data_IF_911426649087
#
_entry.id   IF_911426649087
#
_cell.length_a   1.000
_cell.length_b   1.000
_cell.length_c   1.000
_cell.angle_alpha   90.00
_cell.angle_beta   90.00
_cell.angle_gamma   90.00
#
_symmetry.space_group_name_H-M   'P 1'
#
loop_
_entity.id
_entity.type
_entity.pdbx_description
1 polymer ?
#
# COMPACT_ATOMS: atom_id res chain seq x y z
N UNK A 1 -19.36 19.92 -26.65
CA UNK A 1 -18.53 20.32 -25.65
C UNK A 1 -18.24 19.18 -24.86
N UNK A 2 -17.49 18.78 -23.99
CA UNK A 2 -17.49 17.84 -22.73
C UNK A 2 -16.80 19.07 -21.29
N UNK A 3 -17.37 18.94 -20.29
CA UNK A 3 -17.01 19.87 -19.33
C UNK A 3 -16.86 19.13 -17.87
N UNK A 4 -15.32 19.27 -17.31
CA UNK A 4 -14.91 18.79 -16.45
C UNK A 4 -14.98 20.18 -14.65
N UNK A 5 -14.88 19.60 -13.93
CA UNK A 5 -15.72 20.54 -13.18
C UNK A 5 -16.83 21.52 -13.13
N UNK A 6 -17.23 22.54 -13.14
CA UNK A 6 -16.67 23.58 -12.49
C UNK A 6 -15.95 23.32 -10.81
N UNK A 7 -15.13 24.04 -10.49
CA UNK A 7 -14.27 24.16 -9.03
C UNK A 7 -13.81 23.18 -8.77
N UNK A 8 -12.80 22.34 -9.98
CA UNK A 8 -12.03 21.72 -9.44
C UNK A 8 -10.56 22.10 -9.96
N UNK A 9 -9.72 21.71 -9.26
CA UNK A 9 -7.99 21.68 -9.75
C UNK A 9 -7.64 21.74 -10.50
N UNK A 10 -8.23 20.90 -11.68
CA UNK A 10 -7.94 20.68 -12.67
C UNK A 10 -7.15 19.16 -12.99
N UNK A 11 -6.48 18.70 -13.67
CA UNK A 11 -6.07 17.52 -14.19
C UNK A 11 -4.48 17.32 -14.74
N UNK A 12 -4.05 15.84 -14.59
CA UNK A 12 -2.28 15.91 -14.50
C UNK A 12 -2.38 14.55 -15.32
N UNK A 13 -1.76 14.46 -16.18
CA UNK A 13 -1.60 13.03 -17.29
C UNK A 13 0.40 12.44 -17.38
N UNK A 14 0.85 12.27 -16.09
CA UNK A 14 1.97 11.70 -16.14
C UNK A 14 2.70 11.26 -17.78
N UNK A 15 1.76 9.84 -18.08
CA UNK A 15 2.40 9.83 -20.06
C UNK A 15 2.46 10.58 -20.74
N UNK A 16 1.79 11.62 -20.41
CA UNK A 16 2.21 12.86 -21.85
C UNK A 16 2.05 13.85 -21.48
N UNK A 17 3.45 14.40 -20.00
CA UNK A 17 3.90 14.94 -19.22
C UNK A 17 2.86 16.85 -19.04
N UNK A 18 1.46 16.11 -19.27
CA UNK A 18 0.61 17.34 -18.91
C UNK A 18 0.17 17.73 -17.50
N UNK A 19 0.32 18.75 -17.63
CA UNK A 19 -0.36 19.43 -15.98
C UNK A 19 -0.80 20.61 -15.63
N UNK A 20 -2.68 20.35 -16.26
CA UNK A 20 -3.42 21.66 -16.26
C UNK A 20 -3.93 21.31 -15.08
N UNK A 21 -3.25 21.91 -13.61
CA UNK A 21 -4.05 22.35 -12.23
C UNK A 21 -3.61 23.69 -12.04
N UNK A 22 -4.61 24.03 -10.84
CA UNK A 22 -4.23 25.03 -10.02
C UNK A 22 -3.25 24.86 -9.12
N UNK A 23 -3.35 24.47 -8.20
CA UNK A 23 -2.37 23.72 -7.05
C UNK A 23 -2.31 22.20 -6.54
N UNK A 24 -0.92 22.03 -6.25
CA UNK A 24 -0.76 20.48 -6.61
C UNK A 24 0.68 19.85 -7.34
N UNK A 25 1.83 19.35 -6.24
CA UNK A 25 3.17 19.02 -7.23
C UNK A 25 3.23 18.32 -7.79
N UNK A 26 3.38 18.11 -9.20
CA UNK A 26 3.45 17.15 -10.04
C UNK A 26 4.18 15.81 -9.63
N UNK A 27 3.37 14.65 -9.92
CA UNK A 27 3.77 13.17 -9.22
C UNK A 27 4.87 12.18 -9.99
N UNK A 28 5.50 11.64 -9.46
CA UNK A 28 6.11 10.92 -10.40
C UNK A 28 5.40 9.95 -11.42
N UNK A 29 5.80 9.68 -12.74
CA UNK A 29 4.83 8.54 -13.43
C UNK A 29 4.40 7.21 -12.54
N UNK A 30 3.43 6.92 -12.90
CA UNK A 30 3.47 5.47 -12.48
C UNK A 30 1.79 4.78 -12.98
N UNK A 31 1.13 3.92 -12.45
CA UNK A 31 -0.17 3.50 -13.05
C UNK A 31 -1.25 3.50 -11.94
N UNK A 32 -0.85 4.26 -10.99
CA UNK A 32 -2.15 4.89 -10.43
C UNK A 32 -3.36 5.90 -10.98
N UNK A 33 -4.98 5.93 -11.41
CA UNK A 33 -5.41 7.01 -11.63
C UNK A 33 -5.93 7.32 -10.54
N UNK A 34 -6.36 8.85 -10.11
CA UNK A 34 -7.44 9.06 -9.26
C UNK A 34 -8.44 10.00 -9.78
N UNK A 35 -9.47 9.88 -9.44
CA UNK A 35 -10.27 10.71 -9.20
C UNK A 35 -11.09 11.47 -8.34
N UNK A 36 -11.58 12.57 -8.24
CA UNK A 36 -12.12 12.99 -7.22
C UNK A 36 -13.10 14.62 -6.95
N UNK A 37 -14.09 14.28 -6.21
CA UNK A 37 -14.93 15.85 -6.25
C UNK A 37 -14.13 16.48 -5.43
N UNK A 38 -13.34 16.36 -4.13
CA UNK A 38 -12.18 17.56 -3.31
C UNK A 38 -10.83 17.61 -4.22
N UNK A 39 -10.52 18.83 -4.64
CA UNK A 39 -9.10 18.94 -5.51
C UNK A 39 -8.24 18.61 -3.82
N UNK A 40 -8.43 18.85 -3.18
CA UNK A 40 -7.18 18.84 -2.12
C UNK A 40 -6.99 17.14 -1.58
N UNK A 41 -8.18 16.54 -2.24
CA UNK A 41 -8.11 14.54 -2.26
C UNK A 41 -6.71 14.41 -3.26
N UNK A 42 -7.38 15.35 -4.71
CA UNK A 42 -6.17 14.77 -5.64
C UNK A 42 -5.04 15.26 -5.31
N UNK A 43 -4.29 16.42 -4.34
CA UNK A 43 -3.50 17.04 -4.15
C UNK A 43 -2.49 16.26 -3.26
N UNK A 44 -3.47 15.39 -1.98
CA UNK A 44 -3.19 14.86 -1.04
C UNK A 44 -2.31 13.22 -1.80
N UNK A 45 -2.98 12.52 -2.78
CA UNK A 45 -2.70 11.54 -3.37
C UNK A 45 -1.45 11.72 -3.78
N UNK A 46 -1.20 12.90 -5.07
CA UNK A 46 -0.17 13.34 -5.60
C UNK A 46 0.70 13.80 -4.55
N UNK A 47 0.53 14.27 -3.39
CA UNK A 47 1.66 14.01 -2.33
C UNK A 47 2.13 12.78 -1.81
N UNK A 48 1.60 11.74 -1.55
CA UNK A 48 1.97 10.72 -1.01
C UNK A 48 2.30 9.95 -2.03
N UNK A 49 2.24 10.14 -3.30
CA UNK A 49 2.63 9.44 -4.70
C UNK A 49 4.35 9.85 -4.80
N UNK A 50 4.34 11.35 -4.32
CA UNK A 50 5.89 11.75 -4.28
C UNK A 50 6.35 11.56 -2.80
N UNK A 51 5.84 10.98 -2.35
CA UNK A 51 6.61 10.88 -0.44
C UNK A 51 7.02 9.92 -1.11
N UNK A 52 6.28 8.09 -0.90
CA UNK A 52 6.45 7.17 -1.45
C UNK A 52 7.37 6.82 -2.83
N UNK A 53 7.65 7.48 -4.24
CA UNK A 53 7.71 7.66 -4.98
C UNK A 53 7.24 6.50 -5.79
N UNK A 54 5.42 5.98 -5.33
CA UNK A 54 4.69 5.43 -6.60
C UNK A 54 3.81 6.28 -7.31
N UNK A 55 4.10 5.61 -8.54
CA UNK A 55 3.82 7.16 -9.54
C UNK A 55 2.12 6.89 -9.79
N UNK A 56 1.42 7.98 -10.50
CA UNK A 56 0.50 8.47 -10.97
C UNK A 56 0.13 8.61 -12.40
N UNK A 57 -0.60 8.27 -12.78
CA UNK A 57 -0.85 7.49 -14.41
C UNK A 57 -1.93 8.99 -14.65
N UNK A 58 -2.87 9.11 -14.42
CA UNK A 58 -4.15 10.33 -14.14
C UNK A 58 -4.37 10.67 -12.91
N UNK A 59 -4.48 11.69 -12.95
CA UNK A 59 -5.13 12.52 -11.98
C UNK A 59 -6.38 13.94 -12.09
N UNK A 60 -7.63 13.75 -11.78
CA UNK A 60 -8.64 14.31 -12.44
C UNK A 60 -9.76 14.84 -11.11
N UNK A 61 -9.36 16.13 -11.41
CA UNK A 61 -10.60 17.08 -9.81
C UNK A 61 -11.86 17.25 -10.93
N UNK A 62 -12.71 16.43 -10.46
CA UNK A 62 -14.37 16.53 -10.97
C UNK A 62 -14.98 17.76 -10.42
N UNK A 63 -14.28 18.18 -9.28
CA UNK A 63 -14.78 19.46 -8.36
C UNK A 63 -16.62 19.19 -8.33
N UNK A 64 -17.56 20.35 -9.00
CA UNK A 64 -18.87 20.18 -8.90
C UNK A 64 -19.46 19.02 -9.97
N UNK A 65 -18.54 18.49 -10.75
CA UNK A 65 -18.87 17.31 -11.39
C UNK A 65 -20.19 17.51 -12.34
N UNK A 66 -20.33 19.24 -12.89
CA UNK A 66 -21.31 19.93 -13.52
C UNK A 66 -22.10 18.52 -14.94
N UNK A 67 -20.96 18.13 -15.78
CA UNK A 67 -21.50 17.28 -16.66
C UNK A 67 -20.24 16.28 -16.79
N UNK A 68 -19.48 15.93 -16.59
CA UNK A 68 -18.81 15.12 -16.49
C UNK A 68 -18.63 14.34 -15.29
N UNK A 69 -19.22 13.40 -14.50
CA UNK A 69 -18.49 13.14 -12.89
C UNK A 69 -17.96 11.80 -13.25
N UNK A 70 -17.87 11.40 -11.83
CA UNK A 70 -16.68 10.57 -11.07
C UNK A 70 -17.23 9.08 -12.11
N UNK A 71 -18.77 8.92 -12.44
CA UNK A 71 -18.62 7.64 -13.16
C UNK A 71 -18.17 7.73 -14.44
N UNK A 72 -18.17 8.71 -14.97
CA UNK A 72 -17.62 8.92 -17.06
C UNK A 72 -15.99 8.54 -16.76
N UNK A 73 -15.80 9.09 -15.61
CA UNK A 73 -14.25 9.03 -15.74
C UNK A 73 -13.24 7.80 -14.82
N UNK A 74 -14.78 6.77 -14.36
CA UNK A 74 -14.02 5.82 -13.85
C UNK A 74 -14.37 4.25 -14.88
N UNK A 75 -15.14 5.11 -15.68
CA UNK A 75 -15.44 4.05 -17.52
C UNK A 75 -14.44 4.59 -18.60
N UNK A 76 -13.76 5.77 -17.93
CA UNK A 76 -12.29 6.20 -18.91
C UNK A 76 -11.33 4.97 -18.08
N UNK A 77 -10.96 5.41 -16.85
CA UNK A 77 -10.25 4.79 -16.34
C UNK A 77 -10.17 3.03 -16.30
N UNK A 78 -11.66 2.40 -16.41
CA UNK A 78 -11.14 1.06 -17.00
C UNK A 78 -11.10 0.67 -18.16
N UNK A 79 -10.81 1.50 -19.21
CA UNK A 79 -10.63 1.18 -20.22
C UNK A 79 -9.04 1.86 -20.86
N UNK A 80 -8.61 2.45 -19.95
CA UNK A 80 -7.14 3.50 -19.82
C UNK A 80 -6.15 2.09 -19.86
N UNK A 81 -4.92 1.92 -20.45
CA UNK A 81 -4.16 0.99 -20.71
C UNK A 81 -2.74 1.10 -19.50
N UNK A 82 -2.67 2.86 -19.35
CA UNK A 82 -2.11 3.22 -18.44
C UNK A 82 -2.31 2.76 -17.25
N UNK A 83 -3.39 3.01 -17.12
CA UNK A 83 -4.35 2.93 -15.10
C UNK A 83 -4.41 1.13 -15.37
N UNK A 84 -3.37 0.73 -14.36
CA UNK A 84 -4.04 -0.62 -13.10
C UNK A 84 -4.59 -0.49 -12.20
N UNK A 85 -4.73 0.85 -10.95
CA UNK A 85 -5.79 0.68 -9.87
C UNK A 85 -6.55 1.91 -10.12
N UNK A 86 -7.60 2.17 -9.79
CA UNK A 86 -8.26 3.40 -9.58
C UNK A 86 -8.23 4.12 -7.89
N UNK A 87 -8.03 5.13 -7.53
CA UNK A 87 -8.20 5.50 -6.55
C UNK A 87 -9.53 6.91 -6.56
N UNK A 88 -10.57 6.49 -5.65
CA UNK A 88 -11.28 8.19 -5.80
C UNK A 88 -12.34 7.92 -4.58
N UNK A 89 -12.43 9.60 -4.54
CA UNK A 89 -13.27 9.94 -3.49
C UNK A 89 -14.40 10.87 -3.78
N UNK A 90 -15.25 10.30 -3.15
CA UNK A 90 -16.89 10.61 -3.13
C UNK A 90 -17.56 11.57 -2.42
N UNK A 91 -18.23 12.43 -2.52
CA UNK A 91 -19.21 13.23 -1.05
C UNK A 91 -20.36 13.17 -1.57
N UNK A 92 -20.75 13.51 -2.99
CA UNK A 92 -21.96 13.08 -3.48
C UNK A 92 -22.69 12.54 -4.32
N UNK A 93 -23.69 11.88 -4.80
CA UNK A 93 -23.94 10.86 -5.66
C UNK A 93 -25.12 11.41 -6.39
N UNK A 94 -25.34 11.75 -7.68
CA UNK A 94 -26.30 12.58 -8.80
C UNK A 94 -26.83 11.30 -9.19
N UNK A 95 -26.12 10.44 -9.28
CA UNK A 95 -27.06 9.07 -10.37
C UNK A 95 -26.05 7.85 -9.41
N UNK A 96 -26.64 7.07 -8.77
CA UNK A 96 -26.31 5.76 -7.77
C UNK A 96 -26.38 4.39 -8.68
N UNK A 97 -27.36 4.32 -9.76
CA UNK A 97 -26.76 3.18 -10.61
C UNK A 97 -26.38 3.25 -11.91
N UNK A 98 -25.67 4.74 -12.36
CA UNK A 98 -24.95 5.08 -13.17
C UNK A 98 -23.27 4.46 -12.68
N UNK A 99 -23.55 5.14 -11.15
CA UNK A 99 -22.28 5.21 -10.35
C UNK A 99 -21.79 3.71 -9.99
N UNK A 100 -22.75 2.75 -9.64
CA UNK A 100 -22.60 1.41 -9.52
C UNK A 100 -22.28 0.59 -10.83
N UNK A 101 -22.64 0.95 -12.06
CA UNK A 101 -22.86 0.26 -13.14
C UNK A 101 -21.20 0.43 -13.56
N UNK A 102 -20.88 1.79 -13.49
CA UNK A 102 -19.43 2.09 -13.80
C UNK A 102 -18.28 2.05 -12.69
N UNK A 103 -18.40 1.20 -11.57
CA UNK A 103 -17.63 0.56 -10.25
C UNK A 103 -17.63 -0.76 -10.62
N UNK A 104 -18.72 -1.23 -10.91
CA UNK A 104 -18.74 -2.86 -11.23
C UNK A 104 -17.84 -3.34 -12.50
N UNK A 105 -17.72 -1.89 -13.44
CA UNK A 105 -17.24 -2.41 -15.03
C UNK A 105 -15.53 -2.24 -14.66
N UNK A 106 -15.13 -0.70 -13.95
CA UNK A 106 -14.13 -1.16 -13.32
C UNK A 106 -13.55 -2.33 -12.46
N UNK A 107 -14.03 -2.33 -11.54
CA UNK A 107 -13.69 -3.44 -10.90
C UNK A 107 -13.64 -5.21 -11.52
N UNK A 108 -14.41 -5.28 -12.36
CA UNK A 108 -14.15 -6.50 -13.28
C UNK A 108 -13.15 -6.49 -14.32
N UNK A 109 -12.22 -5.13 -14.17
CA UNK A 109 -10.63 -5.27 -15.30
C UNK A 109 -9.78 -4.80 -14.15
N UNK A 110 -9.63 -4.09 -13.17
CA UNK A 110 -8.88 -3.28 -12.30
C UNK A 110 -9.58 -3.08 -10.76
N UNK A 111 -9.09 -2.93 -10.15
CA UNK A 111 -8.81 -2.65 -8.51
C UNK A 111 -9.69 -1.16 -8.33
N UNK A 112 -10.45 -1.33 -8.01
CA UNK A 112 -10.83 0.31 -7.22
C UNK A 112 -11.09 0.57 -6.06
N UNK A 113 -10.17 1.82 -5.53
CA UNK A 113 -10.65 2.26 -3.95
C UNK A 113 -11.28 3.55 -3.87
N UNK A 114 -12.08 2.97 -2.85
CA UNK A 114 -13.02 4.56 -2.76
C UNK A 114 -13.11 4.89 -1.21
N UNK A 115 -12.56 5.79 -0.84
CA UNK A 115 -13.02 6.84 -0.14
C UNK A 115 -14.50 7.90 -0.25
N UNK A 116 -15.31 7.43 0.64
CA UNK A 116 -16.45 8.15 0.79
C UNK A 116 -16.55 9.02 1.58
N UNK A 117 -16.81 10.55 1.62
CA UNK A 117 -17.31 11.61 2.12
C UNK A 117 -18.31 11.24 2.94
N UNK A 118 -18.74 11.69 4.55
CA UNK A 118 -20.32 11.95 4.62
C UNK A 118 -20.79 10.56 4.93
N UNK A 119 -19.99 9.36 5.72
CA UNK A 119 -20.43 7.70 5.64
C UNK A 119 -20.95 8.47 7.56
N UNK A 120 -21.16 9.01 7.95
CA UNK A 120 -21.76 9.40 9.75
C UNK A 120 -22.81 10.33 9.04
N UNK A 121 -23.88 10.51 9.89
CA UNK A 121 -24.80 11.48 10.24
C UNK A 121 -24.14 12.73 10.34
N UNK A 122 -23.09 13.07 11.28
CA UNK A 122 -22.36 14.12 11.00
C UNK A 122 -21.70 14.70 10.05
N UNK A 123 -21.04 13.42 9.47
CA UNK A 123 -20.41 13.85 8.03
C UNK A 123 -21.24 14.23 6.97
N UNK A 124 -22.31 13.48 6.71
CA UNK A 124 -23.48 13.65 5.82
C UNK A 124 -24.02 15.14 5.76
N UNK A 125 -24.58 15.37 7.04
CA UNK A 125 -24.56 17.09 7.29
C UNK A 125 -23.25 18.02 6.75
N UNK A 126 -22.33 18.04 6.93
CA UNK A 126 -20.91 18.98 6.32
C UNK A 126 -20.69 18.38 5.01
N UNK A 127 -21.30 17.50 4.75
CA UNK A 127 -20.91 17.43 2.94
C UNK A 127 -22.24 17.92 2.75
N UNK A 128 -23.63 17.54 3.06
CA UNK A 128 -24.49 18.38 2.58
C UNK A 128 -24.56 20.03 2.30
N UNK A 129 -23.85 20.62 3.79
CA UNK A 129 -23.49 22.14 3.60
C UNK A 129 -22.55 22.56 2.23
N UNK A 130 -21.38 21.43 2.11
CA UNK A 130 -20.37 21.94 1.35
C UNK A 130 -21.24 21.85 -0.55
N UNK A 131 -21.80 20.90 -0.44
CA UNK A 131 -21.69 20.09 -1.97
C UNK A 131 -23.12 20.70 -2.26
N UNK A 132 -24.33 20.73 -1.28
CA UNK A 132 -25.83 21.17 -1.24
C UNK A 132 -26.81 19.84 -1.82
N UNK A 133 -25.77 18.13 -2.07
CA UNK A 133 -26.37 17.15 -2.28
C UNK A 133 -27.25 16.54 -1.18
N UNK A 134 -28.00 15.76 -1.56
CA UNK A 134 -29.17 14.87 -0.55
C UNK A 134 -27.92 14.36 -0.07
N UNK A 135 -28.29 13.89 1.17
CA UNK A 135 -27.34 12.61 2.56
C UNK A 135 -27.91 11.71 1.59
N UNK A 136 -26.56 10.56 1.01
CA UNK A 136 -26.93 8.89 0.58
C UNK A 136 -27.15 8.26 1.96
N UNK A 137 -28.02 7.50 2.00
CA UNK A 137 -27.64 6.30 3.04
C UNK A 137 -26.33 5.31 3.19
N UNK A 138 -25.62 5.36 3.61
CA UNK A 138 -24.26 4.86 3.59
C UNK A 138 -24.06 3.53 3.76
N UNK A 139 -25.06 2.83 4.36
CA UNK A 139 -25.09 1.13 4.28
C UNK A 139 -25.60 0.57 2.86
N UNK A 140 -26.70 1.45 2.23
CA UNK A 140 -26.75 1.45 0.88
C UNK A 140 -25.47 1.13 -0.03
N UNK A 141 -24.43 2.42 0.02
CA UNK A 141 -23.19 2.86 -1.00
C UNK A 141 -22.24 1.42 -0.34
N UNK A 142 -22.18 0.91 0.88
CA UNK A 142 -21.56 -0.15 1.53
C UNK A 142 -21.74 -1.36 0.61
N UNK A 143 -22.89 -1.51 0.92
CA UNK A 143 -23.90 -2.93 0.21
C UNK A 143 -23.54 -2.63 -1.24
N UNK A 144 -23.46 -1.85 -2.34
CA UNK A 144 -23.28 -1.30 -3.36
C UNK A 144 -21.05 -1.71 -3.99
N UNK A 145 -20.04 -1.20 -2.90
CA UNK A 145 -19.52 -1.24 -2.59
C UNK A 145 -19.01 -3.22 -2.37
N UNK A 146 -19.79 -3.41 -1.91
CA UNK A 146 -19.35 -4.80 -1.22
C UNK A 146 -19.56 -5.75 -2.84
N UNK A 147 -20.81 -5.33 -3.40
CA UNK A 147 -21.74 -6.85 -3.99
C UNK A 147 -20.42 -6.04 -5.82
N UNK A 148 -20.13 -5.16 -5.84
CA UNK A 148 -19.16 -5.15 -6.69
C UNK A 148 -17.89 -5.20 -6.79
N UNK A 149 -16.97 -5.48 -5.75
CA UNK A 149 -15.69 -5.43 -5.41
C UNK A 149 -14.91 -4.55 -5.18
N UNK A 150 -15.86 -3.39 -4.73
CA UNK A 150 -14.95 -2.23 -4.72
C UNK A 150 -14.41 -2.26 -3.27
N UNK A 151 -13.18 -1.70 -3.21
CA UNK A 151 -12.24 -1.35 -1.60
C UNK A 151 -12.81 -0.14 -1.22
N UNK A 152 -13.58 -0.01 -0.40
CA UNK A 152 -13.47 1.00 0.25
C UNK A 152 -13.27 1.16 2.06
N UNK A 153 -12.46 2.57 1.62
CA UNK A 153 -11.79 2.77 3.25
C UNK A 153 -12.38 4.21 3.38
N UNK A 154 -11.43 4.13 5.16
CA UNK A 154 -11.82 5.43 5.90
C UNK A 154 -11.18 6.90 5.11
N UNK A 155 -10.03 6.96 5.09
CA UNK A 155 -9.28 7.65 5.20
C UNK A 155 -8.09 7.66 3.81
N UNK A 156 -7.72 9.17 3.15
CA UNK A 156 -6.82 9.61 2.12
C UNK A 156 -5.48 8.11 2.47
N UNK A 157 -4.97 8.50 3.63
CA UNK A 157 -3.54 7.45 3.64
C UNK A 157 -4.00 5.58 3.80
N UNK A 158 -5.27 4.84 4.02
CA UNK A 158 -5.63 3.53 3.71
C UNK A 158 -5.45 3.70 2.06
N UNK A 159 -6.02 4.95 1.57
CA UNK A 159 -6.71 4.88 0.21
C UNK A 159 -5.63 4.68 -0.91
N UNK A 160 -4.29 5.67 -0.31
CA UNK A 160 -2.95 5.37 -0.95
C UNK A 160 -2.64 4.45 -0.94
N UNK A 161 -2.57 3.72 0.60
CA UNK A 161 -1.40 2.68 0.79
C UNK A 161 -2.17 0.97 -0.17
N UNK A 162 -3.29 1.19 0.01
CA UNK A 162 -4.02 0.26 -0.52
C UNK A 162 -3.72 0.38 -2.47
N UNK A 163 -4.03 1.21 -2.97
CA UNK A 163 -3.76 1.52 -4.43
C UNK A 163 -2.36 1.52 -4.84
N UNK A 164 -1.37 1.66 -3.84
CA UNK A 164 -0.11 1.51 -4.07
C UNK A 164 0.99 -0.16 -3.82
N UNK A 165 -0.49 -0.93 -3.06
CA UNK A 165 -0.37 -2.31 -3.07
C UNK A 165 -0.70 -3.35 -4.59
N UNK A 166 -1.67 -2.30 -5.14
CA UNK A 166 -2.23 -3.19 -6.47
C UNK A 166 -1.97 -3.08 -7.37
N UNK A 167 -1.06 -1.28 -7.08
CA UNK A 167 -0.32 -1.17 -8.22
C UNK A 167 1.46 -1.45 -8.22
N UNK A 168 1.93 -1.94 -7.73
CA UNK A 168 3.23 -2.42 -7.31
C UNK A 168 3.15 -4.36 -6.60
N UNK A 169 2.42 -4.88 -6.25
CA UNK A 169 2.39 -6.38 -5.76
C UNK A 169 1.58 -7.45 -6.27
N UNK A 170 1.93 -8.63 -6.19
CA UNK A 170 1.32 -9.22 -7.61
C UNK A 170 -0.20 -9.44 -6.39
N UNK A 171 -1.37 -9.86 -6.61
CA UNK A 171 -2.53 -10.37 -6.13
C UNK A 171 -2.12 -11.32 -5.09
N UNK A 172 -2.53 -11.69 -3.81
CA UNK A 172 -2.12 -12.55 -3.10
C UNK A 172 -2.96 -13.85 -3.97
N UNK A 173 -2.69 -15.49 -3.68
CA UNK A 173 -3.53 -16.48 -3.98
C UNK A 173 -4.35 -17.11 -3.01
N UNK A 174 -4.50 -16.55 -1.94
CA UNK A 174 -5.01 -16.97 -0.59
C UNK A 174 -4.86 -16.55 0.37
N UNK A 175 -4.96 -16.57 1.76
CA UNK A 175 -4.99 -15.76 2.96
C UNK A 175 -3.98 -16.36 3.70
N UNK A 176 -2.93 -16.89 3.54
CA UNK A 176 -1.87 -17.31 4.61
C UNK A 176 -0.71 -16.82 4.66
N UNK A 177 -1.09 -15.99 5.60
CA UNK A 177 0.51 -14.88 5.72
C UNK A 177 1.22 -15.41 6.90
N UNK A 178 2.52 -15.02 7.00
CA UNK A 178 3.90 -15.11 7.41
C UNK A 178 4.38 -13.68 8.13
N UNK A 179 4.56 -13.33 9.14
CA UNK A 179 4.74 -12.30 9.62
C UNK A 179 6.45 -12.70 10.01
N UNK A 180 7.39 -12.14 9.36
CA UNK A 180 8.79 -11.94 9.59
C UNK A 180 9.02 -10.92 10.14
N UNK A 181 9.69 -10.79 11.65
CA UNK A 181 10.64 -10.35 12.17
C UNK A 181 11.87 -9.85 13.16
N UNK A 182 12.58 -8.38 12.78
CA UNK A 182 13.45 -8.34 13.32
C UNK A 182 13.21 -7.34 15.05
N UNK A 183 12.13 -6.90 15.18
CA UNK A 183 11.35 -6.61 15.78
C UNK A 183 9.60 -7.07 16.67
N UNK A 184 9.97 -7.70 17.55
CA UNK A 184 9.04 -8.64 18.34
C UNK A 184 7.29 -7.79 18.44
N UNK A 185 8.01 -6.46 19.42
CA UNK A 185 6.65 -5.77 20.16
C UNK A 185 5.92 -5.27 18.12
N UNK A 186 6.32 -4.98 17.28
CA UNK A 186 5.50 -4.57 15.97
C UNK A 186 4.61 -5.93 15.11
N UNK A 187 5.83 -7.49 15.60
CA UNK A 187 5.09 -8.49 15.43
C UNK A 187 4.08 -8.66 16.14
N UNK A 188 3.76 -8.49 16.95
CA UNK A 188 2.23 -8.54 18.28
C UNK A 188 1.35 -7.63 17.46
N UNK A 189 1.68 -6.34 17.23
CA UNK A 189 0.43 -5.22 16.80
C UNK A 189 0.44 -5.39 15.69
N UNK A 190 1.21 -5.86 14.59
CA UNK A 190 0.25 -6.91 13.71
C UNK A 190 -0.42 -7.92 13.36
N UNK A 191 -0.26 -9.30 14.27
CA UNK A 191 -0.77 -10.10 14.09
C UNK A 191 -2.25 -9.62 14.66
N UNK A 192 -2.00 -8.63 15.67
CA UNK A 192 -3.19 -8.01 16.32
C UNK A 192 -4.33 -7.51 14.97
N UNK A 193 -3.76 -6.94 14.15
CA UNK A 193 -4.45 -6.81 13.13
C UNK A 193 -5.15 -6.99 11.61
N UNK A 194 -4.51 -8.55 11.71
CA UNK A 194 -4.63 -9.55 10.97
C UNK A 194 -5.60 -10.18 11.58
N UNK A 195 -5.73 -10.70 12.96
CA UNK A 195 -6.56 -11.50 14.08
C UNK A 195 -7.91 -10.61 13.88
N UNK A 196 -7.86 -9.28 14.16
CA UNK A 196 -9.54 -8.33 14.65
C UNK A 196 -9.90 -8.33 13.68
N UNK A 197 -9.27 -8.33 11.85
CA UNK A 197 -9.57 -7.96 10.97
C UNK A 197 -10.12 -9.60 10.46
N UNK A 198 -9.99 -10.48 10.41
CA UNK A 198 -10.17 -11.80 10.28
C UNK A 198 -10.50 -12.39 8.60
N UNK A 199 -9.53 -11.29 7.98
CA UNK A 199 -9.72 -11.48 6.74
C UNK A 199 -8.37 -12.28 6.07
N UNK A 200 -7.19 -12.13 6.94
CA UNK A 200 -5.78 -12.96 5.97
C UNK A 200 -5.77 -13.66 7.49
N UNK A 201 -5.13 -14.95 7.23
CA UNK A 201 -4.89 -16.26 8.31
C UNK A 201 -3.35 -15.73 8.66
N UNK A 202 -3.19 -15.61 9.76
CA UNK A 202 -1.88 -15.59 10.75
C UNK A 202 -1.44 -17.40 10.31
N UNK A 203 -0.94 -17.81 9.43
CA UNK A 203 -0.73 -19.36 9.63
C UNK A 203 -0.37 -20.19 10.45
N UNK A 204 -0.29 -21.54 11.06
CA UNK A 204 0.53 -21.74 12.45
C UNK A 204 1.67 -22.20 11.29
N UNK A 205 3.00 -22.28 11.33
CA UNK A 205 3.96 -22.96 10.32
C UNK A 205 4.20 -24.06 10.56
N UNK A 206 4.24 -24.57 9.07
CA UNK A 206 4.29 -25.80 8.99
C UNK A 206 5.59 -26.97 9.26
N UNK A 207 5.42 -27.89 9.81
CA UNK A 207 6.79 -28.29 10.79
C UNK A 207 8.06 -28.12 9.87
N UNK A 208 7.83 -28.64 8.75
CA UNK A 208 9.34 -28.29 7.51
C UNK A 208 9.81 -27.25 7.50
N UNK A 209 8.97 -26.32 7.33
CA UNK A 209 9.24 -24.58 7.69
C UNK A 209 9.65 -24.11 9.00
N UNK A 210 9.29 -24.88 9.83
CA UNK A 210 9.39 -24.42 10.96
C UNK A 210 11.05 -24.96 11.80
N UNK A 211 11.33 -26.62 11.09
CA UNK A 211 12.30 -27.29 11.18
C UNK A 211 13.24 -26.44 10.80
N UNK A 212 13.45 -26.28 9.18
CA UNK A 212 14.22 -25.18 8.62
C UNK A 212 14.70 -23.85 8.94
N UNK A 213 13.42 -22.86 9.50
CA UNK A 213 13.73 -21.84 10.11
C UNK A 213 14.59 -22.18 11.11
N UNK A 214 14.37 -22.68 12.08
CA UNK A 214 15.12 -23.02 13.68
C UNK A 214 16.40 -23.66 13.39
N UNK A 215 17.01 -24.35 11.87
CA UNK A 215 18.21 -24.62 11.27
C UNK A 215 19.23 -23.14 11.06
N UNK A 216 18.23 -22.05 11.46
CA UNK A 216 19.18 -20.82 10.83
C UNK A 216 18.86 -19.90 11.99
N UNK A 217 18.52 -19.95 13.45
CA UNK A 217 18.26 -19.41 14.10
C UNK A 217 18.88 -19.74 15.59
N UNK A 218 19.08 -19.04 16.84
CA UNK A 218 18.98 -19.76 17.89
C UNK A 218 18.11 -20.20 18.49
N UNK A 219 17.78 -21.36 19.17
CA UNK A 219 16.41 -21.47 19.96
C UNK A 219 15.64 -20.97 20.88
N UNK A 220 15.80 -19.45 20.64
CA UNK A 220 15.41 -18.20 21.45
C UNK A 220 14.31 -18.25 20.55
N UNK A 221 14.68 -17.96 19.04
CA UNK A 221 13.21 -17.63 17.96
C UNK A 221 11.88 -17.99 18.87
N UNK A 222 11.05 -17.15 17.93
CA UNK A 222 9.59 -17.51 18.50
C UNK A 222 8.88 -18.89 18.32
N UNK A 223 9.23 -19.46 17.54
CA UNK A 223 8.84 -20.90 17.34
C UNK A 223 7.37 -21.11 16.75
N UNK A 224 7.15 -19.75 16.17
CA UNK A 224 5.37 -19.71 15.82
C UNK A 224 5.76 -18.77 14.91
N UNK A 225 4.16 -18.31 14.34
CA UNK A 225 4.11 -17.01 13.23
C UNK A 225 3.73 -15.67 14.19
N UNK A 226 4.03 -14.38 14.36
CA UNK A 226 5.25 -14.15 14.07
C UNK A 226 6.70 -14.79 13.98
N UNK A 227 7.23 -14.98 12.75
CA UNK A 227 9.02 -15.53 12.43
C UNK A 227 9.77 -14.20 13.53
N UNK A 228 9.96 -14.20 15.06
CA UNK A 228 10.74 -13.55 15.54
C UNK A 228 11.84 -13.83 15.29
N UNK A 229 13.70 -12.99 14.65
CA UNK A 229 14.63 -13.67 15.04
C UNK A 229 15.32 -13.75 16.59
N UNK A 230 14.59 -12.71 17.28
CA UNK A 230 14.97 -12.37 18.51
C UNK A 230 16.65 -11.96 18.68
N UNK A 231 16.84 -11.29 17.84
CA UNK A 231 18.22 -10.90 17.66
C UNK A 231 19.42 -11.86 17.38
N UNK A 232 18.79 -13.39 16.87
CA UNK A 232 20.07 -13.59 16.50
C UNK A 232 20.23 -13.97 14.84
N UNK A 233 20.09 -12.95 14.10
CA UNK A 233 20.54 -12.80 12.98
C UNK A 233 21.53 -12.17 12.56
N UNK A 234 22.24 -12.50 11.55
CA UNK A 234 23.61 -12.87 10.73
C UNK A 234 23.59 -11.54 9.84
N UNK A 235 24.25 -11.44 8.80
CA UNK A 235 24.46 -11.18 7.46
C UNK A 235 23.29 -11.99 6.45
N UNK A 236 23.47 -13.17 6.60
CA UNK A 236 22.73 -13.69 5.50
C UNK A 236 20.90 -14.35 6.47
N UNK A 237 21.14 -14.93 6.91
CA UNK A 237 19.53 -14.90 8.47
C UNK A 237 18.54 -14.42 7.57
N UNK A 238 18.56 -13.36 7.46
CA UNK A 238 17.09 -12.84 7.02
C UNK A 238 17.10 -13.12 5.98
N UNK A 239 17.66 -12.51 4.41
CA UNK A 239 17.63 -13.47 3.07
C UNK A 239 17.10 -14.89 3.09
N UNK A 240 18.11 -15.88 3.91
CA UNK A 240 17.45 -17.26 3.81
C UNK A 240 16.23 -17.50 4.51
N UNK A 241 15.88 -17.13 5.57
CA UNK A 241 14.41 -17.57 6.23
C UNK A 241 14.01 -16.23 5.44
N UNK A 242 13.65 -15.25 4.79
CA UNK A 242 12.75 -14.78 3.70
C UNK A 242 12.48 -15.78 2.36
N UNK A 243 13.30 -16.31 2.00
CA UNK A 243 13.71 -17.01 0.99
C UNK A 243 12.89 -18.57 1.44
N UNK A 244 12.91 -18.56 2.11
CA UNK A 244 12.29 -20.34 2.89
C UNK A 244 10.88 -20.06 2.63
N UNK A 245 10.45 -19.05 3.72
CA UNK A 245 9.08 -18.54 3.40
C UNK A 245 8.45 -18.60 2.35
N UNK A 246 8.55 -17.73 1.35
CA UNK A 246 8.06 -17.05 0.71
C UNK A 246 8.15 -18.55 -1.09
N UNK A 247 8.89 -19.50 -0.46
CA UNK A 247 8.66 -20.28 -1.94
C UNK A 247 8.21 -21.37 -1.28
N UNK A 248 7.89 -21.44 0.21
CA UNK A 248 7.09 -22.50 0.74
C UNK A 248 5.46 -22.38 0.02
N UNK A 249 5.39 -23.65 -0.23
CA UNK A 249 3.68 -23.94 -1.23
C UNK A 249 2.52 -23.29 -0.41
N UNK A 250 2.64 -23.52 1.07
CA UNK A 250 1.34 -23.11 1.92
C UNK A 250 1.32 -21.74 2.44
N UNK A 251 2.15 -20.29 1.72
CA UNK A 251 2.59 -19.17 2.10
C UNK A 251 1.66 -18.74 1.23
N UNK A 252 0.97 -17.79 1.16
CA UNK A 252 0.24 -17.14 0.39
C UNK A 252 1.13 -15.87 0.18
N UNK A 253 1.33 -14.84 1.41
CA UNK A 253 2.16 -13.23 1.37
C UNK A 253 2.86 -13.40 2.90
N UNK A 254 4.10 -12.29 2.47
CA UNK A 254 4.55 -11.98 3.59
C UNK A 254 4.71 -10.64 3.90
N UNK A 255 4.62 -10.41 5.46
CA UNK A 255 4.60 -9.12 5.81
C UNK A 255 5.87 -9.01 6.57
N UNK A 256 7.04 -8.35 6.08
CA UNK A 256 8.38 -8.07 6.47
C UNK A 256 8.61 -6.98 7.05
N UNK A 257 8.93 -7.26 8.35
CA UNK A 257 9.43 -6.12 9.65
C UNK A 257 10.84 -5.73 9.95
N UNK A 258 11.04 -4.87 10.34
CA UNK A 258 12.69 -3.84 10.94
C UNK A 258 13.57 -3.86 10.06
N UNK A 259 13.11 -3.64 8.72
CA UNK A 259 13.85 -2.77 7.65
C UNK A 259 14.21 -1.45 8.49
N UNK A 260 15.39 -0.81 7.99
CA UNK A 260 15.81 0.14 8.34
C UNK A 260 17.02 0.13 9.59
N UNK A 261 16.96 -0.67 10.49
CA UNK A 261 17.44 -1.08 11.65
C UNK A 261 18.97 -0.87 11.96
N UNK A 262 18.91 -1.71 10.46
CA UNK A 262 21.14 -1.55 10.51
C UNK A 262 21.75 -0.40 10.39
N UNK A 263 20.62 0.37 9.03
CA UNK A 263 21.47 1.97 8.32
C UNK A 263 21.10 2.92 9.46
N UNK A 264 19.82 2.36 10.34
CA UNK A 264 19.59 3.22 11.79
C UNK A 264 21.09 3.14 12.48
N UNK A 265 21.91 2.35 12.70
CA UNK A 265 23.04 1.83 13.13
C UNK A 265 24.25 2.58 12.82
N UNK A 266 23.82 2.62 10.73
CA UNK A 266 24.61 3.39 10.34
C UNK A 266 24.99 4.66 10.44
N UNK A 267 23.63 5.25 10.94
CA UNK A 267 23.67 6.71 11.05
C UNK A 267 24.01 7.13 11.95
N UNK A 268 23.67 6.27 13.42
CA UNK A 268 24.18 6.31 14.59
C UNK A 268 25.25 6.98 14.88
N UNK A 269 26.33 5.63 14.06
CA UNK A 269 27.79 5.73 13.93
C UNK A 269 28.04 6.81 13.17
N UNK A 270 27.78 7.13 11.97
CA UNK A 270 27.85 8.28 11.21
C UNK A 270 28.04 10.11 11.48
N UNK A 271 26.66 9.90 12.66
CA UNK A 271 26.30 11.22 13.50
C UNK A 271 27.13 11.65 14.55
N UNK A 272 28.15 10.49 14.96
CA UNK A 272 28.70 10.63 16.10
C UNK A 272 30.10 11.81 15.88
N UNK A 273 30.91 11.97 16.68
CA UNK A 273 32.25 12.49 16.54
C UNK A 273 33.27 11.67 16.61
N UNK A 274 33.36 10.48 16.34
CA UNK A 274 34.17 9.56 16.30
C UNK A 274 33.91 8.80 14.60
N UNK A 275 32.85 9.64 13.61
CA UNK A 275 33.29 9.63 12.29
C UNK A 275 33.28 10.73 11.65
N UNK A 276 34.24 10.85 10.61
CA UNK A 276 34.85 10.02 9.55
C UNK A 276 36.15 9.05 10.40
N UNK A 277 36.50 9.59 11.15
CA UNK A 277 37.69 8.90 11.41
C UNK A 277 37.74 7.66 12.71
N UNK A 278 38.72 7.08 12.70
CA UNK A 278 38.92 5.62 13.87
C UNK A 278 38.20 4.90 13.17
N UNK A 279 37.88 5.09 11.81
CA UNK A 279 37.83 3.67 10.49
C UNK A 279 36.32 2.93 10.59
N UNK A 280 35.74 3.47 11.40
CA UNK A 280 34.06 3.41 11.10
C UNK A 280 33.42 2.96 10.18
N UNK A 281 33.80 3.48 8.95
CA UNK A 281 33.48 3.40 7.63
C UNK A 281 33.14 2.16 7.40
N UNK A 282 33.74 0.97 7.35
CA UNK A 282 33.69 0.01 7.42
C UNK A 282 32.64 -0.82 7.23
N UNK A 283 32.42 -0.52 8.97
CA UNK A 283 31.12 -1.02 9.91
C UNK A 283 29.47 0.24 9.71
N UNK A 284 29.77 1.27 9.24
CA UNK A 284 28.88 1.86 8.25
C UNK A 284 28.18 1.37 7.34
N UNK A 285 29.19 0.94 6.21
CA UNK A 285 29.21 0.89 4.74
C UNK A 285 29.01 -1.26 5.12
N UNK A 286 28.73 -1.54 5.92
CA UNK A 286 28.54 -2.98 6.28
C UNK A 286 26.56 -3.00 6.29
N UNK A 287 26.47 -2.29 7.54
CA UNK A 287 24.76 -1.68 7.84
C UNK A 287 23.85 -1.65 6.81
N UNK A 288 24.45 -0.18 6.16
CA UNK A 288 23.65 0.19 4.91
C UNK A 288 23.41 -1.00 4.04
N UNK A 289 24.51 -1.58 3.35
CA UNK A 289 24.59 -3.05 2.13
C UNK A 289 23.47 -3.98 3.17
N UNK A 290 23.23 -4.38 4.08
CA UNK A 290 22.75 -5.12 4.79
C UNK A 290 21.12 -4.84 4.60
N UNK A 291 20.56 -3.55 5.28
CA UNK A 291 19.18 -2.97 4.86
C UNK A 291 19.22 -3.33 3.11
N UNK A 292 20.12 -2.74 2.88
CA UNK A 292 20.23 -2.74 0.58
C UNK A 292 19.85 -4.33 0.35
N UNK A 293 20.19 -4.78 0.86
CA UNK A 293 20.42 -6.45 0.50
C UNK A 293 18.81 -7.10 0.94
N UNK A 294 18.39 -6.64 1.99
CA UNK A 294 16.98 -7.12 2.73
C UNK A 294 16.00 -6.51 1.87
N UNK A 295 16.01 -5.38 1.37
CA UNK A 295 15.25 -4.60 0.33
C UNK A 295 14.87 -5.50 -0.84
N UNK A 296 16.32 -5.55 -1.72
CA UNK A 296 16.38 -6.05 -2.70
C UNK A 296 15.92 -7.40 -2.50
N UNK A 297 16.19 -8.57 -1.92
CA UNK A 297 15.61 -9.70 -1.91
C UNK A 297 14.46 -9.85 -1.99
N UNK A 298 13.71 -8.96 -0.88
CA UNK A 298 12.49 -9.19 -0.73
C UNK A 298 11.59 -8.48 -2.16
N UNK A 299 11.63 -7.92 -3.08
CA UNK A 299 11.48 -7.41 -3.79
C UNK A 299 12.03 -8.40 -4.83
N UNK A 300 13.05 -9.07 -5.26
CA UNK A 300 13.33 -10.39 -6.08
C UNK A 300 12.47 -11.69 -5.82
N UNK A 301 12.15 -11.93 -4.74
CA UNK A 301 11.47 -12.77 -4.14
C UNK A 301 9.78 -13.14 -4.35
N UNK A 302 9.41 -11.98 -4.42
CA UNK A 302 7.81 -11.58 -4.58
C UNK A 302 8.00 -11.41 -6.00
N UNK A 303 8.93 -11.19 -7.39
CA UNK A 303 9.00 -11.74 -8.55
C UNK A 303 9.35 -12.55 -9.11
N UNK A 304 10.05 -13.60 -8.34
CA UNK A 304 10.20 -15.01 -8.21
C UNK A 304 9.19 -15.80 -7.98
N UNK A 305 8.90 -15.89 -6.50
CA UNK A 305 7.44 -16.11 -6.62
C UNK A 305 6.19 -16.23 -6.65
N UNK A 306 5.95 -14.86 -7.59
CA UNK A 306 4.30 -14.28 -7.51
C UNK A 306 3.62 -14.51 -6.42
N UNK A 307 4.36 -13.96 -4.87
CA UNK A 307 3.69 -13.68 -3.96
C UNK A 307 3.77 -12.47 -3.35
N UNK A 308 2.91 -11.67 -3.02
CA UNK A 308 3.53 -10.46 -2.29
C UNK A 308 4.46 -10.77 -1.50
N UNK A 309 5.15 -9.77 -1.38
CA UNK A 309 6.46 -9.05 0.11
C UNK A 309 6.11 -8.05 0.58
N UNK A 310 5.36 -7.38 1.31
CA UNK A 310 5.08 -6.25 1.66
C UNK A 310 6.37 -5.92 2.77
N UNK A 311 7.06 -4.62 2.64
CA UNK A 311 7.94 -4.54 3.23
C UNK A 311 7.61 -3.52 4.21
N UNK A 312 7.88 -3.39 5.58
CA UNK A 312 7.22 -2.32 6.74
C UNK A 312 8.51 -1.78 7.26
N UNK A 313 8.58 -0.70 7.82
CA UNK A 313 9.93 0.39 8.97
C UNK A 313 9.53 1.27 9.52
N UNK A 314 9.11 0.87 11.00
CA UNK A 314 9.00 1.44 11.99
C UNK A 314 9.70 2.77 12.39
N UNK A 315 11.30 2.49 11.80
CA UNK A 315 12.25 3.28 12.12
C UNK A 315 12.84 3.84 11.20
N UNK A 316 12.55 3.35 9.89
CA UNK A 316 13.70 4.15 8.67
C UNK A 316 12.38 5.11 7.98
N UNK A 317 11.36 4.86 8.01
CA UNK A 317 10.01 5.85 6.87
C UNK A 317 10.46 7.11 6.62
N UNK A 318 10.68 7.82 7.93
CA UNK A 318 10.59 9.09 7.76
C UNK A 318 11.67 9.70 7.11
N UNK A 319 13.15 8.23 6.87
CA UNK A 319 13.98 9.09 6.23
C UNK A 319 14.44 8.09 5.00
N UNK A 320 14.21 9.57 3.87
CA UNK A 320 14.40 8.80 2.28
C UNK A 320 15.76 8.29 2.14
N UNK A 321 17.06 8.92 2.85
CA UNK A 321 18.23 8.75 2.64
C UNK A 321 18.49 7.48 3.54
N UNK A 322 17.75 6.69 4.08
CA UNK A 322 17.64 5.14 4.83
C UNK A 322 18.10 3.95 3.81
N UNK A 323 19.01 3.31 3.65
CA UNK A 323 19.42 2.54 2.78
C UNK A 323 18.52 1.51 2.37
N UNK A 324 18.03 0.55 2.71
CA UNK A 324 16.55 0.13 2.76
C UNK A 324 15.33 0.88 2.45
N UNK A 325 15.03 1.91 3.03
CA UNK A 325 14.27 2.46 2.27
C UNK A 325 14.22 2.95 0.86
N UNK A 326 15.42 3.42 0.41
CA UNK A 326 15.79 3.95 -0.83
C UNK A 326 15.53 3.04 -1.61
N UNK A 327 15.98 1.41 -0.84
CA UNK A 327 16.15 0.08 -2.18
C UNK A 327 15.02 -0.34 -2.79
N UNK A 328 13.52 0.04 -1.44
CA UNK A 328 12.34 -0.47 -1.73
C UNK A 328 11.56 0.28 -2.38
N UNK A 329 12.12 1.78 -2.60
CA UNK A 329 11.56 2.79 -3.21
C UNK A 329 12.47 2.39 -5.04
N UNK A 330 13.42 2.17 -5.06
CA UNK A 330 14.06 1.90 -6.15
C UNK A 330 13.93 0.76 -6.89
N UNK A 331 13.23 -0.27 -5.80
CA UNK A 331 12.14 -1.43 -6.90
C UNK A 331 10.87 -1.57 -6.76
N UNK A 332 10.39 -0.03 -7.12
CA UNK A 332 8.97 0.49 -7.46
C UNK A 332 8.11 0.08 -6.57
N UNK A 333 8.53 -0.38 -4.99
CA UNK A 333 7.53 -0.71 -4.32
C UNK A 333 7.42 0.12 -2.89
N UNK A 334 5.98 -0.18 -2.44
CA UNK A 334 5.85 0.93 -1.43
C UNK A 334 6.89 0.57 -0.16
N UNK A 335 7.31 1.30 0.85
CA UNK A 335 7.68 1.06 2.04
C UNK A 335 6.67 1.54 2.85
N UNK A 336 6.25 0.22 3.63
CA UNK A 336 4.74 1.08 4.86
C UNK A 336 5.44 1.21 6.19
N UNK A 337 4.54 2.25 6.34
CA UNK A 337 5.00 3.35 7.97
C UNK A 337 5.24 1.90 9.08
N UNK A 338 4.47 1.35 8.61
CA UNK A 338 4.28 0.04 10.12
C UNK A 338 3.58 -1.60 9.57
N UNK A 339 3.82 -2.57 10.39
CA UNK A 339 3.39 -3.75 9.83
C UNK A 339 1.90 -3.35 9.75
N UNK A 340 0.75 -3.01 10.51
CA UNK A 340 -0.34 -2.45 10.86
C UNK A 340 -1.19 -2.25 9.29
N UNK A 341 -0.53 -1.65 8.88
CA UNK A 341 -0.67 -0.48 7.58
C UNK A 341 -0.61 -1.61 6.54
N UNK A 342 0.80 -2.24 6.59
CA UNK A 342 0.75 -3.66 5.42
C UNK A 342 -0.19 -4.07 5.47
N UNK A 343 -0.48 -4.79 6.52
CA UNK A 343 -1.55 -5.77 6.89
C UNK A 343 -2.66 -5.62 6.34
N UNK A 344 -3.27 -4.53 6.84
CA UNK A 344 -4.55 -3.97 6.32
C UNK A 344 -5.17 -3.79 4.34
N UNK A 345 -3.80 -3.33 4.08
CA UNK A 345 -3.15 -3.39 3.09
C UNK A 345 -3.50 -4.42 1.86
N UNK A 346 -2.66 -5.76 2.12
CA UNK A 346 -2.18 -7.01 1.85
C UNK A 346 -4.04 -7.32 1.76
N UNK A 347 -4.46 -7.10 2.76
CA UNK A 347 -6.14 -7.89 2.86
C UNK A 347 -7.17 -7.32 2.79
N UNK A 348 -6.90 -6.00 1.93
CA UNK A 348 -7.69 -5.72 0.81
C UNK A 348 -7.43 -6.24 -0.18
N UNK A 349 -6.32 -6.16 -0.77
CA UNK A 349 -5.52 -6.43 -2.13
C UNK A 349 -6.21 -8.53 -1.89
N UNK A 350 -6.12 -9.62 -0.70
CA UNK A 350 -6.98 -10.28 -0.66
C UNK A 350 -7.93 -10.52 -1.26
N UNK A 351 -9.01 -9.34 -0.53
CA UNK A 351 -10.33 -9.34 -0.70
C UNK A 351 -10.81 -9.27 -1.82
N UNK A 352 -9.97 -8.15 -2.91
CA UNK A 352 -10.18 -8.24 -4.46
C UNK A 352 -10.09 -9.54 -4.74
N UNK A 353 -8.82 -9.86 -4.79
CA UNK A 353 -8.53 -11.17 -5.30
C UNK A 353 -9.52 -11.87 -5.41
N UNK A 354 -10.37 -12.96 -4.11
CA UNK A 354 -11.06 -13.53 -3.52
C UNK A 354 -12.31 -13.32 -4.21
N UNK A 355 -12.84 -11.83 -4.56
CA UNK A 355 -13.74 -11.29 -5.39
C UNK A 355 -13.80 -11.87 -6.89
N UNK A 356 -12.62 -11.30 -7.30
CA UNK A 356 -12.25 -11.55 -8.79
C UNK A 356 -12.13 -13.53 -9.27
N UNK A 357 -12.02 -14.26 -8.13
CA UNK A 357 -12.01 -15.84 -8.32
C UNK A 357 -10.66 -16.02 -8.62
N UNK A 358 -9.82 -14.83 -8.20
CA UNK A 358 -8.05 -15.46 -8.39
C UNK A 358 -7.73 -16.21 -7.00
N UNK A 359 -8.09 -15.92 -6.51
CA UNK A 359 -7.64 -16.49 -4.83
C UNK A 359 -8.74 -17.58 -4.27
#
# INVERSE_FOLDING_TARGET
>A
ILLIGPNGQGLVSTPVSLCAQIVGPYPPSGSISVASQSGNFVSSFMNYSRFTGIGIARAISAGNAACTGVSEILDYFAQDDKTSVAIVYIEGISDGNKLATSMKLITARKPLVVVKGGSTKSGALAAASHTGALASDDRVFDGVCQSNGVTRVTDAEEAFDVAATFATQPLPKGPNVVVLTTVGGWGVVTSDVIAKDGILNLMSLPDDLSINISALLPDRWSHNNPVDCAGGETRDTIPEILRLIATHSSVDAVIFLGLGIQSNQARLMTEGSFYPEYGLERIVSYHQRQDERFAQIAAELSIETGKPILVATELGVADDQNAGVKQIRLSHRLCYANGQRAARALGRSYQYAKWRGLA
#
